data_IF_103389157055
#
_entry.id   IF_103389157055
#
_cell.length_a   1.000
_cell.length_b   1.000
_cell.length_c   1.000
_cell.angle_alpha   90.00
_cell.angle_beta   90.00
_cell.angle_gamma   90.00
#
_symmetry.space_group_name_H-M   'P 1'
#
loop_
_entity.id
_entity.type
_entity.pdbx_description
1 polymer ?
#
# COMPACT_ATOMS: atom_id res chain seq x y z
N UNK A 1 27.05 16.39 13.35
CA UNK A 1 26.83 15.21 12.86
C UNK A 1 26.59 14.79 11.26
N UNK A 2 27.82 14.44 10.11
CA UNK A 2 27.05 14.48 8.73
C UNK A 2 25.83 14.37 8.37
N UNK A 3 25.79 15.10 7.24
CA UNK A 3 24.04 15.52 6.73
C UNK A 3 23.66 13.97 6.09
N UNK A 4 22.93 13.81 6.54
CA UNK A 4 22.55 12.34 5.79
C UNK A 4 22.31 12.33 4.21
N UNK A 5 22.87 11.46 3.65
CA UNK A 5 21.91 11.06 2.36
C UNK A 5 20.74 11.42 1.97
N UNK A 6 20.57 12.20 0.67
CA UNK A 6 18.43 12.30 0.97
C UNK A 6 18.12 11.62 -0.72
N UNK A 7 17.41 10.92 0.06
CA UNK A 7 16.88 10.33 -1.06
C UNK A 7 15.70 11.65 -1.35
N UNK A 8 15.16 11.79 -2.60
CA UNK A 8 13.98 12.12 -2.99
C UNK A 8 13.33 11.92 -3.95
N UNK A 9 12.27 10.44 -3.69
CA UNK A 9 11.32 9.80 -4.43
C UNK A 9 10.51 11.08 -5.26
N UNK A 10 10.16 11.31 -6.43
CA UNK A 10 9.46 12.26 -6.67
C UNK A 10 8.31 11.76 -7.62
N UNK A 11 8.12 11.04 -7.86
CA UNK A 11 6.86 9.94 -9.12
C UNK A 11 6.79 8.88 -9.47
N UNK A 12 5.50 8.15 -9.05
CA UNK A 12 5.60 6.55 -9.79
C UNK A 12 3.75 6.79 -9.68
N UNK A 13 3.63 5.78 -10.58
CA UNK A 13 2.49 5.47 -11.07
C UNK A 13 1.27 4.69 -9.44
N UNK A 14 0.29 4.48 -10.06
CA UNK A 14 -0.80 3.59 -9.04
C UNK A 14 -1.41 4.66 -7.40
N UNK A 15 -2.18 3.88 -7.38
CA UNK A 15 -3.40 4.39 -6.15
C UNK A 15 -2.52 3.94 -4.80
N UNK A 16 -3.42 4.28 -3.64
CA UNK A 16 -2.86 4.15 -2.47
C UNK A 16 -1.93 3.00 -1.94
N UNK A 17 -2.76 1.25 -2.23
CA UNK A 17 -2.01 0.09 -2.44
C UNK A 17 -0.70 0.54 -3.02
N UNK A 18 -0.02 0.89 -4.08
CA UNK A 18 0.95 0.78 -5.31
C UNK A 18 1.85 2.15 -3.87
N UNK A 19 1.14 3.02 -3.39
CA UNK A 19 2.18 4.04 -3.46
C UNK A 19 2.43 3.74 -1.64
N UNK A 20 1.85 3.00 -0.59
CA UNK A 20 1.84 2.11 0.16
C UNK A 20 3.15 1.63 0.66
N UNK A 21 2.95 0.33 -0.37
CA UNK A 21 3.97 -0.64 -1.09
C UNK A 21 5.24 0.04 -1.03
N UNK A 22 5.56 0.81 -2.02
CA UNK A 22 6.46 1.98 -2.70
C UNK A 22 7.33 2.22 -1.26
N UNK A 23 6.10 3.27 -0.78
CA UNK A 23 7.06 3.62 0.65
C UNK A 23 7.58 2.84 1.92
N UNK A 24 6.73 1.83 2.28
CA UNK A 24 7.45 0.92 2.54
C UNK A 24 8.88 0.26 2.23
N UNK A 25 8.79 -0.34 0.99
CA UNK A 25 10.42 -0.46 0.66
C UNK A 25 11.64 0.68 1.08
N UNK A 26 11.11 2.24 0.54
CA UNK A 26 11.91 2.94 0.80
C UNK A 26 12.46 3.35 2.40
N UNK A 27 11.42 3.28 3.42
CA UNK A 27 11.50 3.09 4.49
C UNK A 27 12.36 2.07 5.49
N UNK A 28 12.40 0.93 4.52
CA UNK A 28 12.94 -0.59 4.79
C UNK A 28 14.18 -0.29 4.87
N UNK A 29 14.76 0.79 3.22
CA UNK A 29 15.93 0.63 3.15
C UNK A 29 16.85 1.68 3.80
N UNK A 30 15.85 2.79 3.77
CA UNK A 30 16.47 3.81 5.00
C UNK A 30 16.62 3.41 6.84
N UNK A 31 15.53 2.81 6.78
CA UNK A 31 15.84 1.79 8.17
C UNK A 31 17.24 1.03 8.43
N UNK A 32 17.82 0.18 7.64
CA UNK A 32 18.67 -0.67 7.24
C UNK A 32 20.03 0.15 6.99
N UNK A 33 19.95 1.56 6.61
CA UNK A 33 21.28 2.48 6.68
C UNK A 33 20.72 4.05 7.09
N UNK A 34 20.07 3.78 8.66
CA UNK A 34 19.89 4.35 9.72
C UNK A 34 20.93 5.22 10.28
N UNK A 35 20.98 6.33 10.33
CA UNK A 35 22.01 7.70 10.40
C UNK A 35 22.79 8.07 9.21
N UNK A 36 22.82 7.44 7.89
CA UNK A 36 23.33 7.92 6.95
C UNK A 36 22.56 8.21 5.80
N UNK A 37 21.14 7.94 5.35
CA UNK A 37 20.05 8.05 4.53
C UNK A 37 19.14 8.90 5.29
N UNK A 38 18.18 9.37 4.32
CA UNK A 38 16.72 10.30 4.97
C UNK A 38 16.00 9.90 3.42
N UNK A 39 15.11 9.68 3.44
CA UNK A 39 13.94 9.05 2.37
C UNK A 39 12.81 10.44 2.41
N UNK A 40 12.58 11.01 1.15
CA UNK A 40 11.45 11.64 0.57
C UNK A 40 10.27 11.34 -0.31
N UNK A 41 9.56 11.32 0.24
CA UNK A 41 8.47 10.67 -0.65
C UNK A 41 7.58 11.12 -1.19
N UNK A 42 7.40 11.80 -1.83
CA UNK A 42 6.47 13.17 -2.37
C UNK A 42 5.39 12.47 -3.19
N UNK A 43 5.60 11.40 -3.66
CA UNK A 43 4.40 10.77 -4.41
C UNK A 43 3.51 10.20 -3.54
N UNK A 44 4.04 9.82 -2.41
CA UNK A 44 2.61 9.79 -0.96
C UNK A 44 2.28 10.78 -0.64
N UNK A 45 2.70 12.21 -0.28
CA UNK A 45 2.26 13.15 0.35
C UNK A 45 0.60 13.34 -0.16
N UNK A 46 -0.13 12.69 -1.20
CA UNK A 46 -1.28 12.97 -1.35
C UNK A 46 -2.02 12.26 -0.41
N UNK A 47 -1.50 11.39 -0.02
CA UNK A 47 -1.80 10.39 1.25
C UNK A 47 -2.04 10.61 2.64
N UNK A 48 -0.98 11.37 3.01
CA UNK A 48 -0.34 11.79 4.29
C UNK A 48 -1.27 12.11 5.25
N UNK A 49 -2.60 12.71 4.99
CA UNK A 49 -3.27 12.91 5.91
C UNK A 49 -4.07 11.81 6.45
N UNK A 50 -4.40 11.15 5.61
CA UNK A 50 -4.83 9.56 6.16
C UNK A 50 -4.10 8.71 6.85
N UNK A 51 -2.86 8.98 7.27
CA UNK A 51 -2.37 8.35 8.61
C UNK A 51 -1.98 9.25 9.69
N UNK A 52 -1.81 8.50 11.04
CA UNK A 52 -1.55 9.61 11.86
C UNK A 52 -0.06 10.25 12.09
N UNK A 53 1.07 9.46 11.54
CA UNK A 53 2.43 9.98 11.70
C UNK A 53 2.62 10.78 10.80
N UNK A 54 2.16 10.32 9.07
CA UNK A 54 2.38 11.42 8.11
C UNK A 54 1.59 12.76 8.18
N UNK A 55 0.35 12.63 9.01
CA UNK A 55 -0.94 14.40 9.01
C UNK A 55 -0.16 15.32 9.89
N UNK A 56 1.05 15.32 10.19
CA UNK A 56 2.26 15.83 10.98
C UNK A 56 3.13 16.25 10.12
N UNK A 57 3.59 15.38 9.39
CA UNK A 57 4.65 15.38 8.70
C UNK A 57 4.35 15.48 7.06
N UNK A 58 3.45 16.54 6.20
CA UNK A 58 3.27 15.73 5.76
C UNK A 58 4.28 15.79 4.50
N UNK A 59 5.53 16.55 4.48
CA UNK A 59 6.40 16.07 3.19
C UNK A 59 6.99 14.27 3.27
N UNK A 60 6.79 13.38 4.25
CA UNK A 60 6.93 12.12 4.30
C UNK A 60 8.14 12.26 4.29
N UNK A 61 9.38 12.47 5.70
CA UNK A 61 10.08 12.23 5.42
C UNK A 61 10.67 11.21 6.52
N UNK A 62 11.24 9.75 6.25
CA UNK A 62 11.75 9.10 6.92
C UNK A 62 13.33 8.95 6.73
N UNK A 63 14.10 8.58 8.22
CA UNK A 63 13.17 7.99 9.22
C UNK A 63 12.53 9.58 9.92
N UNK A 64 11.74 10.33 10.47
CA UNK A 64 11.26 11.15 11.35
C UNK A 64 11.93 11.97 11.58
N UNK A 65 12.57 13.49 11.41
CA UNK A 65 12.96 13.94 11.68
C UNK A 65 12.70 15.28 11.58
N UNK A 66 12.11 16.49 12.35
CA UNK A 66 12.09 17.27 12.43
C UNK A 66 12.79 18.10 10.99
N UNK A 67 12.12 18.59 9.95
CA UNK A 67 12.71 19.00 8.72
C UNK A 67 12.12 20.32 8.07
N UNK A 68 13.12 20.85 7.71
CA UNK A 68 13.22 22.44 7.38
C UNK A 68 11.55 22.46 5.67
N UNK A 69 11.61 21.15 5.17
CA UNK A 69 10.45 20.80 4.03
C UNK A 69 9.35 20.74 5.15
N UNK A 70 8.84 20.07 6.37
CA UNK A 70 7.64 20.29 6.93
C UNK A 70 7.41 21.14 7.74
N UNK A 71 7.93 22.59 8.04
CA UNK A 71 7.75 23.77 8.29
C UNK A 71 7.02 24.42 6.83
N UNK A 72 7.96 24.59 5.73
CA UNK A 72 7.50 24.69 4.48
C UNK A 72 6.10 24.22 4.18
N UNK A 73 6.08 22.86 4.20
CA UNK A 73 4.76 21.71 3.68
C UNK A 73 4.19 22.60 4.91
N UNK A 74 3.90 22.57 6.07
CA UNK A 74 2.81 23.16 7.15
C UNK A 74 2.46 24.65 6.78
N UNK A 75 3.54 25.56 6.19
CA UNK A 75 3.25 27.03 6.11
C UNK A 75 2.13 26.75 4.65
N UNK A 76 1.97 26.01 4.01
CA UNK A 76 1.65 26.20 2.43
C UNK A 76 0.68 24.86 2.20
N UNK A 77 0.04 24.68 3.72
CA UNK A 77 -0.95 23.30 3.62
C UNK A 77 -2.35 23.47 2.81
N UNK A 78 -2.50 24.77 2.08
CA UNK A 78 -3.62 25.30 1.25
C UNK A 78 -3.23 24.72 -0.35
N UNK A 79 -1.55 24.61 -0.67
CA UNK A 79 -1.24 23.92 -2.02
C UNK A 79 -1.80 22.68 -1.68
N UNK A 80 -2.62 22.30 -2.96
CA UNK A 80 -3.34 20.61 -3.58
C UNK A 80 -1.64 20.30 -3.74
N UNK A 81 -1.44 18.89 -3.38
CA UNK A 81 -0.51 18.09 -3.44
C UNK A 81 0.02 17.84 -4.68
N UNK A 82 -0.97 17.92 -5.55
CA UNK A 82 -0.52 17.49 -6.97
C UNK A 82 0.48 18.75 -7.43
N UNK A 83 0.47 20.12 -6.62
CA UNK A 83 1.42 21.06 -7.21
C UNK A 83 2.58 20.19 -6.84
N UNK A 84 2.98 20.03 -5.44
CA UNK A 84 3.77 19.69 -4.95
C UNK A 84 5.11 18.37 -6.22
N UNK A 85 3.24 17.51 -6.20
CA UNK A 85 4.23 16.26 -7.06
C UNK A 85 4.71 16.60 -8.49
N UNK A 86 4.20 17.81 -8.99
CA UNK A 86 4.50 18.48 -10.47
C UNK A 86 6.00 18.80 -10.00
N UNK A 87 5.96 19.44 -9.21
CA UNK A 87 7.39 20.46 -8.99
C UNK A 87 8.20 19.50 -8.81
N UNK A 88 7.87 18.18 -8.03
CA UNK A 88 8.73 17.28 -8.28
C UNK A 88 9.65 16.51 -9.70
N UNK A 89 8.34 16.24 -9.84
CA UNK A 89 8.45 15.87 -11.35
C UNK A 89 9.51 16.74 -12.02
N UNK A 90 9.31 18.23 -12.06
CA UNK A 90 10.29 18.99 -12.95
C UNK A 90 11.05 18.57 -12.51
N UNK A 91 11.82 18.85 -11.28
CA UNK A 91 12.98 18.43 -10.62
C UNK A 91 13.54 17.49 -10.79
N UNK A 92 13.07 16.30 -10.94
CA UNK A 92 13.55 15.26 -11.54
C UNK A 92 13.98 15.35 -12.90
N UNK A 93 13.13 16.02 -13.37
CA UNK A 93 13.25 15.94 -15.25
C UNK A 93 15.00 16.90 -15.54
N UNK A 94 14.48 17.63 -14.57
CA UNK A 94 15.65 19.00 -14.86
C UNK A 94 17.22 17.94 -14.21
N UNK A 95 16.94 17.53 -12.99
CA UNK A 95 18.33 16.84 -12.69
C UNK A 95 18.99 15.37 -13.86
N UNK A 96 17.86 14.54 -14.01
CA UNK A 96 18.13 13.93 -15.66
C UNK A 96 18.51 14.09 -16.35
N UNK A 97 18.16 15.39 -16.78
CA UNK A 97 18.66 16.24 -18.01
C UNK A 97 19.89 16.83 -18.03
N UNK A 98 20.28 17.47 -17.17
CA UNK A 98 21.40 18.50 -16.76
C UNK A 98 22.31 17.53 -15.54
N UNK A 99 22.07 16.93 -15.24
CA UNK A 99 22.91 15.99 -14.26
C UNK A 99 24.51 15.49 -14.63
N UNK A 100 24.57 15.76 -15.68
CA UNK A 100 26.14 15.81 -16.43
C UNK A 100 26.90 17.10 -16.11
N UNK A 101 25.85 17.98 -15.87
CA UNK A 101 26.32 19.43 -15.54
C UNK A 101 26.22 20.29 -14.46
N UNK A 102 25.79 19.46 -13.17
CA UNK A 102 25.57 19.92 -12.31
C UNK A 102 26.96 19.16 -11.12
N UNK A 103 27.69 18.94 -10.92
CA UNK A 103 29.18 18.17 -10.03
C UNK A 103 28.66 19.69 -8.80
N UNK A 104 28.48 20.67 -8.95
CA UNK A 104 28.42 21.23 -7.62
C UNK A 104 27.44 21.37 -6.44
N UNK A 105 26.28 20.59 -7.18
CA UNK A 105 24.97 20.45 -6.54
C UNK A 105 25.09 18.78 -5.73
N UNK A 106 26.03 17.73 -6.55
CA UNK A 106 26.00 16.91 -5.66
C UNK A 106 24.76 15.98 -5.91
N UNK A 107 23.85 16.08 -7.28
CA UNK A 107 22.83 15.72 -7.34
C UNK A 107 22.76 14.51 -8.19
N UNK A 108 22.25 13.27 -8.17
CA UNK A 108 21.60 12.59 -9.39
C UNK A 108 20.25 12.16 -9.34
N UNK A 109 20.17 11.51 -10.67
CA UNK A 109 18.74 11.19 -11.12
C UNK A 109 18.82 9.73 -10.96
N UNK A 110 17.90 8.60 -10.64
CA UNK A 110 18.29 7.21 -10.56
C UNK A 110 17.07 6.83 -11.23
N UNK A 111 16.54 6.27 -12.49
CA UNK A 111 16.09 5.43 -12.72
C UNK A 111 15.11 4.10 -12.86
N UNK A 112 14.00 3.38 -12.91
CA UNK A 112 14.23 2.17 -13.18
C UNK A 112 14.53 2.02 -14.90
N UNK A 113 15.66 1.36 -14.83
CA UNK A 113 16.45 0.84 -15.59
C UNK A 113 15.49 0.28 -16.76
N UNK A 114 14.77 0.72 -18.05
CA UNK A 114 14.20 -0.29 -19.10
C UNK A 114 12.58 -1.01 -18.39
N UNK A 115 12.18 -0.37 -17.43
CA UNK A 115 11.18 -1.37 -16.73
C UNK A 115 11.29 -2.26 -15.97
N UNK A 116 12.45 -2.56 -15.45
CA UNK A 116 13.12 -3.49 -14.27
C UNK A 116 12.57 -2.50 -12.79
N UNK A 117 12.59 -3.49 -11.97
CA UNK A 117 13.03 -3.00 -10.38
C UNK A 117 14.11 -2.34 -9.91
N UNK A 118 13.94 -1.12 -9.87
CA UNK A 118 14.60 -0.20 -8.68
C UNK A 118 15.22 -1.14 -7.66
N UNK A 119 16.23 -2.34 -7.73
CA UNK A 119 16.85 -3.21 -6.52
C UNK A 119 17.47 -2.03 -5.22
N UNK A 120 16.90 -1.98 -4.14
CA UNK A 120 17.13 -1.25 -3.17
C UNK A 120 18.42 -2.12 -2.23
N UNK A 121 18.19 -3.44 -2.46
CA UNK A 121 19.11 -4.43 -1.60
C UNK A 121 20.20 -4.18 -2.65
N UNK A 122 20.67 -4.07 -3.83
CA UNK A 122 21.53 -4.12 -4.68
C UNK A 122 22.95 -3.36 -3.76
N UNK A 123 23.76 -3.52 -3.54
CA UNK A 123 25.19 -2.78 -3.32
C UNK A 123 25.76 -1.41 -4.35
N UNK A 124 25.42 -1.87 -5.80
CA UNK A 124 25.80 -0.70 -6.18
C UNK A 124 24.73 0.89 -6.37
N UNK A 125 23.60 -0.29 -6.16
CA UNK A 125 22.57 1.45 -5.98
C UNK A 125 22.84 2.32 -4.67
N UNK A 126 23.23 1.76 -3.50
CA UNK A 126 24.09 2.56 -2.05
C UNK A 126 24.67 3.19 -2.30
N UNK A 127 25.67 2.48 -3.13
CA UNK A 127 26.93 2.97 -3.68
C UNK A 127 27.33 4.25 -4.41
N UNK A 128 26.20 4.21 -5.38
CA UNK A 128 25.58 5.19 -6.51
C UNK A 128 25.16 6.49 -5.59
N UNK A 129 24.15 6.29 -4.97
CA UNK A 129 23.57 7.16 -3.41
C UNK A 129 24.35 8.09 -2.94
N UNK A 130 25.31 7.11 -2.87
CA UNK A 130 26.14 7.69 -1.52
C UNK A 130 26.84 8.47 -1.65
N UNK A 131 27.68 8.37 -2.92
CA UNK A 131 28.34 9.22 -3.80
C UNK A 131 27.93 10.66 -4.03
N UNK A 132 26.62 11.13 -3.77
CA UNK A 132 25.86 12.33 -4.33
C UNK A 132 25.38 12.78 -2.51
N UNK A 133 25.07 13.90 -2.99
CA UNK A 133 24.44 14.49 -1.38
C UNK A 133 22.96 14.29 -1.82
N UNK A 134 22.23 14.23 -2.77
CA UNK A 134 20.40 14.07 -2.71
C UNK A 134 20.71 12.98 -4.44
N UNK A 135 19.35 12.24 -4.01
CA UNK A 135 19.40 11.18 -5.31
C UNK A 135 17.98 11.53 -5.45
N UNK A 136 17.82 11.88 -6.95
CA UNK A 136 15.94 11.85 -7.07
C UNK A 136 15.79 10.66 -7.75
N UNK A 137 14.23 9.84 -7.23
CA UNK A 137 14.55 8.10 -8.16
C UNK A 137 13.04 8.98 -8.55
N UNK A 138 12.57 8.12 -9.71
CA UNK A 138 11.14 8.08 -10.02
C UNK A 138 10.80 6.83 -10.58
N UNK A 139 9.55 6.23 -11.08
CA UNK A 139 9.21 5.14 -11.67
C UNK A 139 8.72 4.60 -10.68
N UNK A 140 7.65 3.10 -11.26
CA UNK A 140 6.95 2.09 -10.82
C UNK A 140 7.29 1.10 -9.76
N UNK A 141 8.73 0.55 -10.05
CA UNK A 141 8.87 -0.74 -9.47
C UNK A 141 10.31 -0.22 -8.60
N UNK A 142 9.97 -0.30 -6.96
CA UNK A 142 11.12 -0.43 -6.00
C UNK A 142 10.67 -2.03 -5.32
N UNK A 143 12.15 -2.35 -4.83
CA UNK A 143 12.15 -3.75 -4.43
C UNK A 143 13.26 -3.67 -3.64
N UNK A 144 12.82 -4.64 -2.19
CA UNK A 144 13.97 -4.56 -1.40
C UNK A 144 12.95 -5.35 -0.19
N UNK A 145 13.04 -6.14 -0.43
CA UNK A 145 11.99 -7.68 0.09
C UNK A 145 12.85 -8.00 1.13
N UNK A 146 14.04 -8.27 1.28
CA UNK A 146 14.27 -8.24 2.86
C UNK A 146 14.85 -7.99 3.44
N UNK A 147 14.90 -6.30 3.32
CA UNK A 147 14.63 -5.58 4.10
C UNK A 147 13.17 -4.64 4.46
N UNK A 148 12.23 -5.34 4.01
CA UNK A 148 10.81 -4.68 4.04
C UNK A 148 9.96 -5.66 5.34
N UNK A 149 11.11 -7.32 5.02
CA UNK A 149 10.38 -8.65 5.79
C UNK A 149 10.92 -7.76 7.64
N UNK A 150 12.33 -7.94 7.23
CA UNK A 150 13.57 -7.25 8.55
C UNK A 150 12.62 -6.03 9.60
N UNK A 151 12.19 -5.14 8.77
CA UNK A 151 11.80 -4.15 9.13
C UNK A 151 9.78 -3.80 9.55
N UNK A 152 9.52 -4.94 9.00
CA UNK A 152 7.84 -4.67 8.51
C UNK A 152 7.25 -4.13 10.22
N UNK A 153 7.24 -4.76 11.01
CA UNK A 153 6.80 -4.02 12.33
C UNK A 153 6.77 -2.68 12.48
N UNK A 154 7.94 -1.93 12.27
CA UNK A 154 8.85 -0.46 12.61
C UNK A 154 7.45 0.15 11.36
N UNK A 155 7.42 -0.54 10.40
CA UNK A 155 6.68 -0.10 8.72
C UNK A 155 5.69 0.33 8.83
N UNK A 156 4.78 -1.55 9.93
CA UNK A 156 3.36 -0.97 10.15
C UNK A 156 2.96 0.21 11.07
N UNK A 157 3.60 0.14 12.04
CA UNK A 157 3.80 0.87 12.90
C UNK A 157 3.69 2.67 12.44
N UNK A 158 4.24 2.66 11.40
CA UNK A 158 4.27 4.26 10.37
C UNK A 158 2.77 4.38 9.63
N UNK A 159 1.92 3.16 9.26
CA UNK A 159 1.20 3.49 8.59
C UNK A 159 -0.27 2.99 9.44
N UNK A 160 -0.04 3.28 10.68
CA UNK A 160 -1.59 3.79 11.34
C UNK A 160 -2.42 4.71 10.81
N UNK A 161 -3.57 4.13 10.92
CA UNK A 161 -4.13 5.24 10.06
C UNK A 161 -4.75 6.38 11.24
N UNK A 162 -5.49 7.62 10.89
CA UNK A 162 -5.51 9.21 11.42
C UNK A 162 -7.05 8.02 12.29
N UNK A 163 -6.43 8.64 13.86
CA UNK A 163 -7.41 8.68 14.89
C UNK A 163 -9.50 8.44 14.07
N UNK A 164 -9.27 9.58 13.30
CA UNK A 164 -10.88 9.34 12.97
C UNK A 164 -11.15 7.94 12.17
N UNK A 165 -10.15 8.03 11.16
CA UNK A 165 -10.96 6.63 10.22
C UNK A 165 -10.47 5.49 11.53
N UNK A 166 -9.93 4.95 12.41
CA UNK A 166 -9.60 4.16 13.01
C UNK A 166 -11.08 4.40 14.10
N UNK A 167 -11.27 5.14 14.74
CA UNK A 167 -12.74 4.87 15.11
C UNK A 167 -14.08 4.97 14.32
N UNK A 168 -13.87 5.30 13.14
CA UNK A 168 -15.00 4.69 12.11
C UNK A 168 -15.09 3.60 11.96
N UNK A 169 -13.99 2.90 11.64
CA UNK A 169 -13.47 1.62 11.79
C UNK A 169 -13.54 1.30 12.35
N UNK A 170 -13.69 0.89 13.59
CA UNK A 170 -13.79 0.39 15.33
C UNK A 170 -15.37 0.46 15.54
N UNK A 171 -15.78 1.94 14.93
CA UNK A 171 -17.31 1.41 15.45
C UNK A 171 -18.31 0.72 14.76
N UNK A 172 -17.30 0.46 13.25
CA UNK A 172 -18.07 -0.37 12.25
C UNK A 172 -17.92 -2.20 12.62
N UNK A 173 -16.68 -2.36 13.53
CA UNK A 173 -16.15 -3.86 13.44
C UNK A 173 -16.94 -4.39 15.17
N UNK A 174 -16.59 -3.66 15.63
CA UNK A 174 -16.80 -4.07 17.10
C UNK A 174 -18.36 -4.36 17.33
N UNK A 175 -19.12 -4.29 16.78
CA UNK A 175 -20.70 -5.07 16.73
C UNK A 175 -20.97 -6.42 16.25
N UNK A 176 -19.94 -6.28 14.77
CA UNK A 176 -19.44 -7.78 14.30
C UNK A 176 -18.75 -8.68 15.33
N UNK A 177 -17.96 -8.00 15.53
CA UNK A 177 -17.12 -8.61 16.66
C UNK A 177 -17.90 -9.38 17.90
N UNK A 178 -19.08 -8.59 18.39
CA UNK A 178 -19.82 -9.19 19.50
C UNK A 178 -20.81 -10.33 18.74
N UNK A 179 -20.86 -10.89 17.66
CA UNK A 179 -21.71 -11.74 17.22
C UNK A 179 -21.44 -12.75 16.28
N UNK A 180 -20.07 -12.49 15.83
CA UNK A 180 -19.18 -13.88 14.90
C UNK A 180 -17.84 -14.09 15.63
N UNK A 181 -18.08 -15.03 15.42
CA UNK A 181 -16.42 -15.76 16.15
C UNK A 181 -15.14 -15.70 15.32
N UNK A 182 -15.42 -15.02 13.69
CA UNK A 182 -14.50 -14.76 12.59
C UNK A 182 -15.20 -14.01 11.75
N UNK A 183 -14.07 -12.96 11.69
CA UNK A 183 -14.49 -11.50 10.48
C UNK A 183 -13.98 -11.96 9.64
N UNK A 184 -14.20 -11.82 8.03
CA UNK A 184 -13.34 -11.83 7.59
C UNK A 184 -13.19 -10.45 6.55
N UNK A 185 -11.98 -10.16 5.90
CA UNK A 185 -12.30 -9.32 5.24
C UNK A 185 -12.40 -9.59 3.73
N UNK A 186 -13.29 -9.29 2.48
CA UNK A 186 -13.64 -9.21 1.48
C UNK A 186 -12.98 -8.21 -0.15
N UNK A 187 -11.74 -8.32 -0.50
CA UNK A 187 -12.20 -7.13 -1.48
C UNK A 187 -12.70 -7.67 -2.55
N UNK A 188 -13.43 -6.88 -3.62
CA UNK A 188 -14.23 -7.00 -4.58
C UNK A 188 -13.50 -5.86 -5.77
N UNK A 189 -12.93 -6.32 -6.66
CA UNK A 189 -12.41 -5.23 -7.89
C UNK A 189 -12.84 -5.46 -8.91
N UNK A 190 -13.37 -4.73 -9.52
CA UNK A 190 -14.25 -4.60 -10.83
C UNK A 190 -13.95 -3.25 -11.82
N UNK A 191 -13.55 -2.49 -11.17
CA UNK A 191 -13.10 -1.01 -12.54
C UNK A 191 -12.28 -1.36 -13.10
N UNK A 192 -11.74 -1.01 -12.96
CA UNK A 192 -10.11 -0.88 -13.91
C UNK A 192 -9.56 -2.40 -14.07
N UNK A 193 -10.19 -3.50 -13.46
CA UNK A 193 -10.08 -5.29 -13.40
C UNK A 193 -10.71 -5.39 -14.47
N UNK A 194 -11.42 -4.71 -15.29
CA UNK A 194 -12.25 -5.20 -16.40
C UNK A 194 -11.06 -5.69 -17.51
N UNK A 195 -10.02 -4.83 -17.58
CA UNK A 195 -9.10 -4.81 -18.63
C UNK A 195 -7.95 -5.11 -18.45
N UNK A 196 -7.98 -4.97 -16.86
CA UNK A 196 -6.45 -5.41 -16.38
C UNK A 196 -6.32 -6.60 -16.69
N UNK A 197 -4.74 -7.29 -17.05
CA UNK A 197 -5.08 -8.78 -17.46
C UNK A 197 -6.29 -8.99 -18.40
N UNK A 198 -6.44 -8.77 -19.40
CA UNK A 198 -7.62 -9.04 -20.37
C UNK A 198 -8.73 -9.37 -19.67
N UNK A 199 -9.30 -8.69 -18.35
CA UNK A 199 -10.20 -8.78 -16.99
C UNK A 199 -9.83 -10.08 -16.57
N UNK A 200 -8.71 -10.92 -16.52
CA UNK A 200 -8.33 -12.17 -15.67
C UNK A 200 -9.05 -12.26 -14.65
N UNK A 201 -8.37 -11.19 -13.60
CA UNK A 201 -9.00 -10.92 -12.18
C UNK A 201 -10.08 -10.22 -12.12
N UNK A 202 -10.85 -10.28 -12.45
CA UNK A 202 -12.46 -8.90 -12.73
C UNK A 202 -13.60 -10.65 -12.41
N UNK A 203 -14.03 -10.68 -11.00
CA UNK A 203 -14.84 -11.95 -11.06
C UNK A 203 -16.40 -11.37 -10.77
N UNK A 204 -16.97 -12.05 -11.21
CA UNK A 204 -18.70 -11.80 -10.63
C UNK A 204 -19.17 -11.90 -9.29
N UNK A 205 -19.97 -11.01 -9.19
CA UNK A 205 -20.84 -11.44 -7.85
C UNK A 205 -20.90 -12.49 -7.17
N UNK A 206 -21.36 -13.20 -8.02
CA UNK A 206 -21.70 -15.07 -7.94
C UNK A 206 -20.55 -15.80 -7.55
N UNK A 207 -19.36 -15.33 -8.14
CA UNK A 207 -17.68 -16.09 -7.76
C UNK A 207 -17.63 -15.67 -6.19
N UNK A 208 -18.05 -14.68 -6.23
CA UNK A 208 -17.55 -14.03 -4.48
C UNK A 208 -18.66 -14.89 -3.51
N UNK A 209 -19.70 -14.33 -4.32
CA UNK A 209 -20.68 -15.53 -3.09
C UNK A 209 -20.58 -16.75 -2.80
N UNK A 210 -20.14 -17.71 -4.19
CA UNK A 210 -19.74 -18.84 -3.96
C UNK A 210 -18.10 -18.90 -2.79
N UNK A 211 -17.34 -17.98 -3.22
CA UNK A 211 -16.07 -18.07 -2.14
C UNK A 211 -16.50 -17.86 -0.49
N UNK A 212 -17.45 -17.09 -0.45
CA UNK A 212 -17.93 -17.00 0.68
C UNK A 212 -18.87 -18.06 1.31
N UNK A 213 -19.55 -19.03 0.56
CA UNK A 213 -19.88 -20.42 1.13
C UNK A 213 -19.07 -21.01 1.33
N UNK A 214 -18.17 -21.35 0.62
CA UNK A 214 -16.78 -22.22 0.68
C UNK A 214 -16.28 -21.93 2.05
N UNK A 215 -15.74 -20.84 2.41
CA UNK A 215 -15.15 -20.03 3.68
C UNK A 215 -16.30 -20.33 4.93
N UNK A 216 -17.75 -20.70 4.90
CA UNK A 216 -18.46 -20.81 5.36
C UNK A 216 -18.36 -22.41 6.27
N UNK A 217 -17.99 -22.81 5.00
CA UNK A 217 -17.86 -24.59 4.97
C UNK A 217 -16.78 -24.89 5.77
N UNK A 218 -15.46 -24.04 5.62
CA UNK A 218 -14.32 -24.61 6.05
C UNK A 218 -14.23 -23.93 7.31
N UNK A 219 -15.30 -22.78 7.98
CA UNK A 219 -15.39 -22.95 9.81
C UNK A 219 -16.94 -23.66 10.13
N UNK A 220 -16.76 -25.07 10.68
CA UNK A 220 -17.87 -25.82 10.84
C UNK A 220 -18.26 -25.52 12.06
N UNK A 221 -19.30 -24.97 12.98
CA UNK A 221 -19.60 -24.43 14.26
C UNK A 221 -19.24 -23.00 14.60
N UNK A 222 -19.07 -22.04 13.59
CA UNK A 222 -18.06 -20.96 13.93
C UNK A 222 -19.24 -19.82 13.43
N UNK A 223 -19.36 -18.86 13.96
CA UNK A 223 -20.23 -17.86 13.29
C UNK A 223 -19.38 -17.02 12.40
N UNK A 224 -19.17 -16.69 11.34
CA UNK A 224 -18.56 -16.46 10.41
C UNK A 224 -19.09 -14.91 9.99
N UNK A 225 -18.55 -13.93 9.71
CA UNK A 225 -19.28 -12.52 9.00
C UNK A 225 -17.82 -12.18 7.43
N UNK A 226 -18.78 -11.97 6.87
CA UNK A 226 -17.67 -11.45 5.90
C UNK A 226 -18.06 -9.60 5.39
N UNK A 227 -16.81 -9.11 6.27
CA UNK A 227 -16.39 -7.50 5.43
C UNK A 227 -16.61 -7.40 3.88
N UNK A 228 -17.26 -6.49 3.24
CA UNK A 228 -16.87 -6.65 1.39
C UNK A 228 -16.86 -5.11 1.16
N UNK A 229 -15.54 -5.30 1.16
CA UNK A 229 -14.95 -3.71 0.26
C UNK A 229 -14.66 -4.03 -0.75
N UNK A 230 -15.73 -3.28 -2.21
CA UNK A 230 -15.80 -2.67 -3.17
C UNK A 230 -16.00 -1.47 -3.86
N UNK A 231 -15.17 -1.60 -5.06
CA UNK A 231 -14.89 -0.03 -6.17
C UNK A 231 -16.15 -0.19 -6.63
N UNK A 232 -17.31 -0.75 -7.03
CA UNK A 232 -18.21 -1.00 -7.85
C UNK A 232 -19.39 -1.18 -7.13
N UNK A 233 -20.57 -0.62 -7.45
CA UNK A 233 -22.09 -1.09 -6.34
C UNK A 233 -22.11 -2.43 -6.93
N UNK A 234 -22.56 -3.75 -5.80
CA UNK A 234 -22.80 -4.91 -6.36
C UNK A 234 -24.35 -5.11 -5.69
N UNK A 235 -24.80 -5.72 -6.91
CA UNK A 235 -26.26 -6.33 -6.20
C UNK A 235 -25.94 -7.70 -5.13
N UNK A 236 -27.40 -6.95 -4.19
CA UNK A 236 -27.18 -7.22 -3.15
C UNK A 236 -28.05 -8.58 -3.15
N UNK A 237 -28.95 -9.11 -3.89
CA UNK A 237 -29.54 -10.09 -4.14
C UNK A 237 -27.93 -11.27 -4.78
N UNK A 238 -27.06 -10.95 -5.00
CA UNK A 238 -26.15 -12.21 -5.47
C UNK A 238 -25.24 -12.55 -3.66
N UNK A 239 -25.75 -11.24 -2.49
CA UNK A 239 -25.33 -11.93 -1.04
C UNK A 239 -26.25 -12.30 -0.59
N UNK A 240 -27.53 -12.56 -1.36
CA UNK A 240 -28.63 -12.43 -0.06
C UNK A 240 -28.44 -14.00 0.74
N UNK A 241 -28.79 -13.30 1.65
CA UNK A 241 -28.65 -14.97 2.91
C UNK A 241 -27.15 -15.21 3.49
N UNK A 242 -26.17 -14.94 2.85
CA UNK A 242 -25.04 -14.44 3.45
C UNK A 242 -24.93 -13.81 4.42
N UNK A 243 -23.63 -13.84 5.62
CA UNK A 243 -23.60 -13.36 6.68
C UNK A 243 -22.45 -12.17 6.31
N UNK A 244 -23.08 -11.30 5.13
CA UNK A 244 -22.15 -10.18 4.29
C UNK A 244 -22.44 -8.65 5.29
N UNK A 245 -21.57 -7.94 5.41
CA UNK A 245 -21.66 -6.61 5.86
C UNK A 245 -20.56 -5.77 4.74
N UNK A 246 -21.03 -4.83 3.92
CA UNK A 246 -20.72 -4.10 3.29
C UNK A 246 -19.55 -2.99 4.05
N UNK A 247 -18.60 -2.38 4.14
CA UNK A 247 -17.92 -1.63 4.26
C UNK A 247 -18.26 0.02 4.49
N UNK A 248 -18.24 0.46 5.00
CA UNK A 248 -18.51 1.79 5.53
C UNK A 248 -18.11 2.26 3.88
N UNK A 249 -16.55 2.24 3.69
CA UNK A 249 -16.28 2.60 2.42
C UNK A 249 -16.56 2.38 1.15
N UNK A 250 -17.12 1.06 1.39
CA UNK A 250 -17.65 0.89 0.07
C UNK A 250 -18.73 1.51 -1.05
N UNK A 251 -18.37 1.25 -2.29
CA UNK A 251 -19.29 1.99 -2.90
C UNK A 251 -20.99 1.54 -3.17
N UNK A 252 -21.16 0.32 -2.04
CA UNK A 252 -22.47 0.29 -1.68
C UNK A 252 -22.57 1.05 -0.27
N UNK A 253 -21.77 1.69 0.13
CA UNK A 253 -22.43 2.14 1.35
C UNK A 253 -22.28 3.93 1.32
N UNK A 254 -21.38 4.62 0.75
CA UNK A 254 -20.83 5.63 0.17
C UNK A 254 -20.30 6.34 1.05
N UNK A 255 -19.25 5.91 2.43
CA UNK A 255 -18.62 6.79 3.37
C UNK A 255 -17.23 6.95 2.58
N UNK A 256 -16.10 7.27 3.24
CA UNK A 256 -14.78 8.02 2.63
C UNK A 256 -13.84 6.55 2.09
N UNK A 257 -13.75 5.70 1.38
CA UNK A 257 -13.43 4.76 0.50
C UNK A 257 -11.67 4.25 1.22
N UNK A 258 -10.97 5.21 1.88
CA UNK A 258 -10.15 4.67 3.03
C UNK A 258 -10.92 3.89 4.20
N UNK A 259 -11.92 4.22 4.94
CA UNK A 259 -12.36 3.61 5.52
C UNK A 259 -12.52 1.70 5.55
N UNK A 260 -12.94 1.75 4.15
CA UNK A 260 -12.85 0.03 3.73
C UNK A 260 -11.75 -0.29 3.88
N UNK A 261 -10.71 0.38 3.66
CA UNK A 261 -8.80 -0.37 4.03
C UNK A 261 -8.44 -0.44 5.32
N UNK A 262 -9.22 0.60 6.46
CA UNK A 262 -9.27 0.23 7.86
C UNK A 262 -9.84 -0.99 8.69
N UNK A 263 -11.38 -1.25 8.00
CA UNK A 263 -12.19 -2.19 7.88
C UNK A 263 -11.35 -3.57 7.85
N UNK A 264 -11.35 -3.37 6.64
CA UNK A 264 -10.39 -5.17 6.36
C UNK A 264 -9.13 -4.83 6.89
N UNK A 265 -8.46 -3.83 7.63
CA UNK A 265 -7.11 -4.35 8.45
C UNK A 265 -7.75 -4.90 9.73
N UNK A 266 -8.91 -4.71 10.01
CA UNK A 266 -9.04 -4.87 11.40
C UNK A 266 -9.99 -6.33 11.45
N UNK A 267 -10.27 -6.99 10.16
CA UNK A 267 -10.08 -8.37 10.05
C UNK A 267 -9.47 -10.09 10.05
N UNK A 268 -9.97 -10.52 10.65
CA UNK A 268 -8.99 -11.93 10.80
C UNK A 268 -8.16 -12.47 10.08
N UNK A 269 -8.90 -12.31 8.71
CA UNK A 269 -7.97 -12.11 7.16
C UNK A 269 -8.36 -11.55 6.01
N UNK A 270 -7.67 -11.42 5.36
CA UNK A 270 -8.27 -10.60 3.87
C UNK A 270 -8.24 -11.61 2.31
N UNK A 271 -9.26 -11.58 2.15
CA UNK A 271 -9.43 -12.37 0.63
C UNK A 271 -9.61 -11.21 -0.11
N UNK A 272 -8.27 -10.88 -1.12
CA UNK A 272 -7.99 -10.27 -2.14
C UNK A 272 -8.45 -10.81 -3.67
N UNK A 273 -8.40 -10.31 -4.79
CA UNK A 273 -7.93 -10.98 -6.02
C UNK A 273 -6.35 -10.22 -6.04
N UNK A 274 -5.33 -10.40 -7.30
CA UNK A 274 -4.39 -9.66 -6.85
C UNK A 274 -4.35 -7.89 -6.72
N UNK A 275 -4.22 -7.61 -5.58
CA UNK A 275 -4.76 -5.99 -5.59
C UNK A 275 -3.63 -5.41 -4.62
N UNK A 276 -2.37 -5.02 -4.99
CA UNK A 276 -1.71 -4.26 -3.72
C UNK A 276 -2.52 -3.24 -2.60
N UNK A 277 -3.83 -2.74 -2.88
CA UNK A 277 -5.08 -2.22 -1.79
C UNK A 277 -5.40 -3.24 -0.94
N UNK A 278 -5.54 -4.48 -1.29
CA UNK A 278 -5.95 -5.54 -0.24
C UNK A 278 -4.93 -6.27 0.62
N UNK A 279 -3.58 -6.25 -0.33
CA UNK A 279 -2.43 -6.81 0.06
C UNK A 279 -1.80 -5.78 1.46
N UNK A 280 -2.18 -4.60 0.97
CA UNK A 280 -1.16 -3.72 2.41
C UNK A 280 -2.56 -3.80 2.95
N UNK A 281 -4.12 -3.60 3.20
CA UNK A 281 -4.66 -3.44 4.54
C UNK A 281 -4.44 -4.65 5.11
N UNK A 282 -3.82 -5.79 4.32
CA UNK A 282 -3.81 -7.24 5.45
C UNK A 282 -2.26 -6.69 5.82
N UNK A 283 -1.66 -6.10 5.76
CA UNK A 283 0.15 -6.05 5.98
C UNK A 283 -0.19 -4.79 7.25
N UNK A 284 -0.62 -3.94 6.94
CA UNK A 284 -1.16 -2.74 7.71
C UNK A 284 -1.62 -3.45 9.39
N UNK A 285 -2.88 -4.69 9.22
CA UNK A 285 -3.76 -4.82 10.08
C UNK A 285 -2.64 -6.20 10.85
N UNK A 286 -1.44 -6.60 9.96
CA UNK A 286 -0.55 -7.75 10.57
C UNK A 286 -1.29 -8.80 10.43
N UNK A 287 -2.57 -8.80 9.32
CA UNK A 287 -3.58 -10.00 8.81
C UNK A 287 -3.30 -10.91 7.81
N UNK A 288 -3.56 -12.33 8.03
CA UNK A 288 -3.27 -13.55 6.87
C UNK A 288 -3.59 -12.79 5.38
N UNK A 289 -3.11 -12.98 4.54
CA UNK A 289 -3.46 -12.78 2.74
C UNK A 289 -3.97 -14.04 1.97
N UNK A 290 -5.52 -13.97 2.16
CA UNK A 290 -6.17 -15.05 1.17
C UNK A 290 -6.37 -14.43 -0.17
N UNK A 291 -5.34 -14.80 -1.41
CA UNK A 291 -5.16 -14.42 -2.59
C UNK A 291 -6.53 -15.13 -3.41
N UNK A 292 -6.97 -14.77 -3.88
CA UNK A 292 -8.02 -15.10 -4.94
C UNK A 292 -7.82 -15.04 -6.60
N UNK A 293 -7.02 -16.57 -7.35
CA UNK A 293 -6.63 -16.17 -8.40
C UNK A 293 -7.74 -16.80 -9.42
N UNK A 294 -8.67 -17.37 -9.35
CA UNK A 294 -9.15 -18.19 -10.64
C UNK A 294 -10.42 -18.23 -9.98
N UNK A 295 -11.43 -18.37 -11.15
CA UNK A 295 -12.46 -18.17 -10.59
C UNK A 295 -13.42 -19.57 -10.18
N UNK A 296 -12.73 -20.41 -10.83
CA UNK A 296 -12.39 -22.33 -9.96
C UNK A 296 -12.12 -22.36 -8.91
N UNK A 297 -11.31 -21.52 -8.31
CA UNK A 297 -10.94 -21.50 -7.16
C UNK A 297 -11.42 -22.40 -5.71
N UNK A 298 -10.67 -23.39 -5.39
CA UNK A 298 -11.32 -23.91 -3.98
C UNK A 298 -10.81 -23.26 -3.22
N UNK A 299 -11.11 -23.16 -1.88
CA UNK A 299 -10.36 -22.35 -0.90
C UNK A 299 -9.89 -23.67 -0.08
N UNK A 300 -8.76 -23.05 0.33
CA UNK A 300 -7.90 -24.17 1.46
C UNK A 300 -7.24 -23.75 2.29
N UNK A 301 -6.64 -23.98 3.57
CA UNK A 301 -6.09 -22.92 4.62
C UNK A 301 -4.64 -22.62 4.29
N UNK A 302 -4.24 -24.28 3.30
CA UNK A 302 -3.06 -23.84 2.91
C UNK A 302 -2.32 -22.67 2.31
N UNK A 303 -3.41 -21.95 1.69
CA UNK A 303 -2.92 -21.09 0.72
C UNK A 303 -3.24 -19.82 1.39
N UNK A 304 -3.36 -19.54 2.62
CA UNK A 304 -3.40 -18.21 3.38
C UNK A 304 -1.69 -18.39 3.32
N UNK A 305 -1.57 -16.46 2.94
CA UNK A 305 -0.01 -16.39 3.01
C UNK A 305 -0.23 -15.69 4.68
N UNK A 306 -0.10 -15.85 5.83
CA UNK A 306 0.35 -15.68 6.93
C UNK A 306 1.38 -14.23 7.21
N UNK A 307 2.64 -14.10 6.41
CA UNK A 307 2.84 -12.63 6.17
C UNK A 307 2.62 -12.87 5.13
N UNK A 308 2.14 -11.34 4.86
CA UNK A 308 1.19 -10.78 3.62
C UNK A 308 2.26 -10.11 2.17
N UNK A 309 3.52 -9.89 2.73
CA UNK A 309 4.53 -9.39 1.78
C UNK A 309 5.55 -10.56 2.18
N UNK A 310 5.67 -11.52 2.51
CA UNK A 310 6.59 -12.62 2.28
C UNK A 310 6.91 -13.19 1.11
N UNK A 311 8.08 -13.49 0.20
CA UNK A 311 8.01 -14.56 -0.44
C UNK A 311 7.83 -13.78 -2.03
N UNK A 312 8.43 -12.48 -1.97
CA UNK A 312 8.06 -11.36 -3.20
C UNK A 312 7.83 -11.57 -4.58
N UNK A 313 8.94 -12.45 -4.99
CA UNK A 313 9.33 -12.86 -6.66
C UNK A 313 8.01 -13.85 -6.49
N UNK A 314 7.73 -14.75 -5.78
CA UNK A 314 6.84 -15.99 -5.80
C UNK A 314 5.01 -15.46 -5.63
N UNK A 315 5.04 -14.23 -4.65
CA UNK A 315 3.89 -13.88 -4.07
C UNK A 315 2.97 -13.71 -5.76
N UNK A 316 1.53 -14.24 -4.97
CA UNK A 316 0.60 -13.82 -6.34
C UNK A 316 -0.32 -12.58 -6.35
N UNK A 317 -0.01 -11.92 -5.38
CA UNK A 317 0.03 -10.05 -6.30
C UNK A 317 1.03 -9.54 -6.13
N UNK A 318 2.00 -9.53 -6.25
CA UNK A 318 3.68 -8.87 -6.24
C UNK A 318 4.13 -9.38 -7.33
N UNK A 319 4.43 -10.70 -7.94
CA UNK A 319 4.56 -11.01 -8.85
C UNK A 319 4.29 -11.20 -9.83
N UNK A 320 2.67 -10.83 -9.61
CA UNK A 320 1.86 -10.80 -11.32
C UNK A 320 2.20 -9.25 -11.59
N UNK A 321 2.58 -8.25 -10.65
CA UNK A 321 2.75 -6.64 -11.35
C UNK A 321 4.04 -6.55 -12.22
N UNK A 322 4.89 -7.54 -12.06
CA UNK A 322 6.93 -7.55 -12.41
C UNK A 322 6.57 -7.70 -14.05
N UNK A 323 5.16 -8.53 -14.44
CA UNK A 323 4.70 -8.55 -15.87
C UNK A 323 4.56 -8.21 -16.74
#
# INVERSE_FOLDING_TARGET
>A
MPVPHTVLYTHGGGRLGNQLLRFAHWMAWAREHEGEVEVIDMAFWPYAELFQQWKSHPACVYPMRPHRLDAAARQFRWLPGWLGQRGARYLHGAVHATGRWWPRWQMVALDDPAGESLDLESPDFFSSAAKHRVTTCAGWKVSGWNFLAKHQAVIRECFRPEPGFARCAEKFIAPLRGKYDVLAGLLIRQGDYRTWREGRFCFSAGTYAGWIRQLIDLHPGRRIAVVIACDERQELSAFAGLPCHFASGSANAGGHWFESFVELSLCDFVLSPPSTFGAMAAFVGGRPLWPLLATGQTLAFDQLITDALSGAAAHPVFGLSVK
#
